data_IF_500408571882
#
_entry.id   IF_500408571882
#
_cell.length_a   1.000
_cell.length_b   1.000
_cell.length_c   1.000
_cell.angle_alpha   90.00
_cell.angle_beta   90.00
_cell.angle_gamma   90.00
#
_symmetry.space_group_name_H-M   'P 1'
#
loop_
_entity.id
_entity.type
_entity.pdbx_description
1 polymer ?
#
# COMPACT_ATOMS: atom_id res chain seq x y z
N UNK A 1 10.93 11.90 -16.48
CA UNK A 1 10.29 10.14 -16.31
C UNK A 1 8.65 10.43 -16.71
N UNK A 2 8.66 9.41 -17.47
CA UNK A 2 7.30 9.12 -18.00
C UNK A 2 6.41 8.07 -17.32
N UNK A 3 5.49 9.49 -16.60
CA UNK A 3 4.44 9.27 -15.87
C UNK A 3 3.31 8.04 -16.63
N UNK A 4 2.45 7.15 -15.94
CA UNK A 4 1.55 6.43 -16.74
C UNK A 4 0.54 7.84 -16.57
N UNK A 5 -0.48 8.07 -18.11
CA UNK A 5 -1.27 8.41 -17.97
C UNK A 5 -2.38 7.96 -16.86
N UNK A 6 -2.39 9.03 -15.70
CA UNK A 6 -3.62 8.22 -14.98
C UNK A 6 -4.77 8.02 -15.80
N UNK A 7 -5.18 8.32 -16.78
CA UNK A 7 -6.52 8.08 -17.66
C UNK A 7 -6.48 6.39 -18.36
N UNK A 8 -5.11 6.32 -18.37
CA UNK A 8 -5.25 4.68 -18.64
C UNK A 8 -5.79 3.82 -17.36
N UNK A 9 -5.14 4.14 -16.29
CA UNK A 9 -5.01 3.30 -15.28
C UNK A 9 -7.16 3.70 -14.69
N UNK A 10 -7.39 5.10 -14.70
CA UNK A 10 -8.59 5.72 -14.61
C UNK A 10 -9.49 4.59 -15.60
N UNK A 11 -9.16 3.89 -16.86
CA UNK A 11 -9.74 3.63 -17.60
C UNK A 11 -10.01 1.95 -17.35
N UNK A 12 -9.15 1.45 -16.85
CA UNK A 12 -8.73 -0.09 -16.12
C UNK A 12 -10.19 -0.10 -15.09
N UNK A 13 -9.68 0.85 -14.05
CA UNK A 13 -10.65 0.64 -12.91
C UNK A 13 -11.69 1.36 -12.89
N UNK A 14 -12.72 1.68 -14.18
CA UNK A 14 -13.98 1.98 -14.50
C UNK A 14 -14.60 0.53 -15.03
N UNK A 15 -13.56 -0.32 -15.68
CA UNK A 15 -14.27 -1.59 -16.14
C UNK A 15 -14.03 -2.66 -14.86
N UNK A 16 -13.48 -2.65 -13.62
CA UNK A 16 -13.12 -3.56 -12.98
C UNK A 16 -14.07 -2.88 -12.07
N UNK A 17 -14.95 -1.99 -11.81
CA UNK A 17 -16.35 -1.45 -10.96
C UNK A 17 -17.05 -2.71 -10.87
N UNK A 18 -17.37 -2.56 -12.11
CA UNK A 18 -18.44 -4.42 -12.11
C UNK A 18 -18.47 -5.59 -11.38
N UNK A 19 -16.82 -5.72 -10.46
CA UNK A 19 -16.39 -6.93 -9.98
C UNK A 19 -16.54 -6.68 -8.55
N UNK A 20 -17.17 -5.28 -8.22
CA UNK A 20 -17.07 -4.88 -6.43
C UNK A 20 -17.90 -5.84 -5.79
N UNK A 21 -17.32 -6.81 -5.31
CA UNK A 21 -18.14 -7.45 -4.03
C UNK A 21 -18.71 -9.23 -4.75
N UNK A 22 -17.68 -9.37 -5.50
CA UNK A 22 -17.98 -10.65 -6.71
C UNK A 22 -16.74 -11.25 -6.67
N UNK A 23 -16.86 -12.92 -6.52
CA UNK A 23 -16.24 -13.81 -6.83
C UNK A 23 -15.45 -13.69 -7.94
N UNK A 24 -14.33 -13.37 -9.10
CA UNK A 24 -14.45 -13.15 -10.26
C UNK A 24 -13.38 -14.53 -10.81
N UNK A 25 -13.14 -15.04 -11.55
CA UNK A 25 -12.29 -16.46 -12.25
C UNK A 25 -11.02 -14.67 -12.45
N UNK A 26 -10.05 -15.93 -12.37
CA UNK A 26 -8.43 -14.94 -12.76
C UNK A 26 -8.28 -15.23 -14.04
N UNK A 27 -8.80 -15.60 -14.95
CA UNK A 27 -8.11 -15.89 -16.87
C UNK A 27 -9.54 -14.60 -16.96
N UNK A 28 -10.60 -14.30 -16.32
CA UNK A 28 -11.73 -12.73 -16.65
C UNK A 28 -10.84 -11.69 -16.27
N UNK A 29 -10.09 -11.51 -15.40
CA UNK A 29 -9.68 -10.41 -14.85
C UNK A 29 -8.04 -10.18 -15.55
N UNK A 30 -7.52 -11.49 -15.66
CA UNK A 30 -6.80 -11.10 -16.82
C UNK A 30 -6.99 -10.75 -18.09
N UNK A 31 -7.62 -11.46 -18.82
CA UNK A 31 -8.16 -10.69 -19.82
C UNK A 31 -8.67 -9.37 -19.99
N UNK A 32 -8.96 -8.45 -18.77
CA UNK A 32 -9.71 -7.46 -19.13
C UNK A 32 -8.96 -6.85 -19.14
N UNK A 33 -7.44 -6.76 -17.99
CA UNK A 33 -6.43 -6.18 -17.89
C UNK A 33 -5.49 -6.15 -19.02
N UNK A 34 -5.27 -7.08 -19.89
CA UNK A 34 -4.70 -7.34 -21.24
C UNK A 34 -5.46 -6.47 -22.26
N UNK A 35 -6.33 -6.69 -22.79
CA UNK A 35 -7.44 -6.16 -23.57
C UNK A 35 -7.62 -4.78 -22.92
N UNK A 36 -7.79 -4.05 -22.14
CA UNK A 36 -7.76 -2.78 -22.03
C UNK A 36 -6.56 -1.87 -21.87
N UNK A 37 -5.65 -1.62 -21.73
CA UNK A 37 -4.31 -1.50 -21.10
C UNK A 37 -2.72 -2.20 -21.85
N UNK A 38 -1.84 -1.14 -21.74
CA UNK A 38 -0.26 -1.78 -21.57
C UNK A 38 -0.03 -2.45 -20.58
N UNK A 39 -0.93 -2.95 -19.52
CA UNK A 39 -0.14 -3.33 -18.51
C UNK A 39 -0.49 -4.88 -18.14
N UNK A 40 0.77 -5.55 -17.95
CA UNK A 40 0.82 -7.00 -17.53
C UNK A 40 -0.10 -7.39 -16.48
N UNK A 41 -0.90 -8.63 -16.47
CA UNK A 41 -1.78 -8.87 -15.30
C UNK A 41 -0.46 -9.56 -14.42
N UNK A 42 -0.76 -9.16 -12.74
CA UNK A 42 0.68 -9.43 -11.96
C UNK A 42 -0.19 -10.41 -11.01
N UNK A 43 -1.43 -10.05 -10.60
CA UNK A 43 -1.86 -10.81 -9.48
C UNK A 43 -3.55 -9.96 -8.91
N UNK A 44 -4.54 -10.50 -8.40
CA UNK A 44 -5.47 -10.09 -7.47
C UNK A 44 -5.81 -10.75 -6.51
N UNK A 45 -6.44 -9.78 -5.68
CA UNK A 45 -6.99 -9.88 -4.49
C UNK A 45 -8.97 -9.74 -4.93
N UNK A 46 -9.12 -10.57 -3.66
CA UNK A 46 -10.66 -10.38 -3.00
C UNK A 46 -11.14 -8.57 -3.56
N UNK A 47 -10.30 -7.69 -2.87
CA UNK A 47 -10.92 -6.16 -3.45
C UNK A 47 -9.66 -5.28 -4.37
N UNK A 48 -8.79 -6.03 -4.75
CA UNK A 48 -7.89 -5.37 -5.54
C UNK A 48 -7.46 -6.47 -6.89
N UNK A 49 -7.10 -5.34 -8.07
CA UNK A 49 -6.55 -6.30 -8.73
C UNK A 49 -5.03 -5.36 -9.01
N UNK A 50 -3.52 -6.31 -9.33
CA UNK A 50 -2.36 -5.97 -8.95
C UNK A 50 -1.81 -5.63 -11.00
N UNK A 51 -1.71 -5.29 -11.40
CA UNK A 51 -0.99 -4.98 -12.82
C UNK A 51 0.58 -4.26 -12.49
N UNK A 52 1.27 -4.70 -13.82
CA UNK A 52 2.82 -4.00 -13.86
C UNK A 52 2.65 -2.84 -14.35
N UNK A 53 3.24 -1.79 -13.71
CA UNK A 53 3.48 -0.57 -14.22
C UNK A 53 4.14 -0.63 -15.30
N UNK A 54 3.78 0.06 -16.76
CA UNK A 54 3.88 -0.11 -18.10
C UNK A 54 5.57 0.85 -17.60
N UNK A 55 6.48 0.29 -18.60
CA UNK A 55 7.83 0.60 -18.12
C UNK A 55 8.63 0.38 -16.93
N UNK A 56 7.97 -0.27 -15.89
CA UNK A 56 8.83 -0.37 -15.04
C UNK A 56 8.58 -1.28 -14.23
N UNK A 57 9.39 -2.07 -14.55
CA UNK A 57 9.35 -3.94 -14.21
C UNK A 57 9.40 -3.56 -12.29
N UNK A 58 10.23 -3.21 -11.50
CA UNK A 58 9.96 -2.88 -10.24
C UNK A 58 8.84 -2.71 -9.49
N UNK A 59 7.88 -1.92 -10.20
CA UNK A 59 6.63 -1.17 -9.60
C UNK A 59 5.56 -2.09 -10.49
N UNK A 60 4.35 -1.89 -8.78
CA UNK A 60 2.91 -2.60 -9.54
C UNK A 60 1.98 -1.30 -8.77
N UNK A 61 0.76 -1.44 -9.77
CA UNK A 61 -0.27 -1.20 -8.95
C UNK A 61 -1.46 -1.77 -8.74
N UNK A 62 -2.33 -1.66 -7.59
CA UNK A 62 -2.96 -2.11 -6.87
C UNK A 62 -4.24 -1.29 -6.95
N UNK A 63 -5.20 -1.96 -7.92
CA UNK A 63 -6.13 -1.35 -8.05
C UNK A 63 -7.37 -1.13 -7.73
N UNK A 64 -8.13 -0.84 -6.51
CA UNK A 64 -9.19 -1.74 -5.78
C UNK A 64 -10.66 -1.27 -6.67
N UNK A 65 -11.47 -3.04 -6.33
CA UNK A 65 -12.73 -2.37 -7.45
C UNK A 65 -13.69 -2.15 -6.74
N UNK A 66 -13.40 -1.07 -5.58
CA UNK A 66 -14.17 -0.36 -4.81
C UNK A 66 -13.53 0.60 -4.40
N UNK A 67 -14.51 1.38 -4.33
CA UNK A 67 -13.74 3.17 -4.36
C UNK A 67 -14.13 4.14 -2.62
N UNK A 68 -13.85 3.21 -2.14
CA UNK A 68 -14.47 3.50 -0.25
C UNK A 68 -13.21 4.35 -0.27
N UNK A 69 -11.98 4.57 -0.37
CA UNK A 69 -11.11 5.25 0.02
C UNK A 69 -10.84 6.47 -0.07
N UNK A 70 -11.04 7.67 0.74
CA UNK A 70 -11.34 9.07 0.56
C UNK A 70 -9.92 9.40 0.69
N UNK A 71 -9.73 10.99 -0.33
CA UNK A 71 -8.26 11.23 -0.13
C UNK A 71 -7.41 11.33 1.12
N UNK A 72 -8.52 11.34 2.11
CA UNK A 72 -7.36 11.50 3.40
C UNK A 72 -6.80 10.21 3.64
N UNK A 73 -7.62 9.21 3.82
CA UNK A 73 -7.57 8.00 4.09
C UNK A 73 -6.40 7.24 3.54
N UNK A 74 -6.66 7.70 1.73
CA UNK A 74 -5.58 7.38 1.16
C UNK A 74 -3.93 7.77 1.40
N UNK A 75 -3.99 9.03 2.08
CA UNK A 75 -2.45 9.86 2.20
C UNK A 75 -2.05 9.19 3.82
N UNK A 76 -3.25 8.72 4.26
CA UNK A 76 -3.13 7.96 5.93
C UNK A 76 -2.36 7.07 5.62
N UNK A 77 -2.72 5.97 4.68
CA UNK A 77 -2.15 4.61 4.42
C UNK A 77 -0.95 4.94 3.60
N UNK A 78 -0.52 6.00 3.21
CA UNK A 78 0.75 6.55 2.11
C UNK A 78 1.72 6.55 3.45
N UNK A 79 1.09 7.86 4.31
CA UNK A 79 1.88 7.58 5.42
C UNK A 79 2.74 6.43 6.75
N UNK A 80 1.48 5.91 6.87
CA UNK A 80 1.68 4.68 7.65
C UNK A 80 2.35 3.42 7.06
N UNK A 81 2.38 3.16 5.42
CA UNK A 81 2.94 2.19 4.65
C UNK A 81 4.65 3.04 5.02
N UNK A 82 4.98 4.27 4.49
CA UNK A 82 6.38 5.12 4.54
C UNK A 82 6.81 4.51 5.82
N UNK A 83 6.24 4.98 7.10
CA UNK A 83 6.74 4.72 8.67
C UNK A 83 6.84 3.37 8.45
N UNK A 84 6.23 2.42 8.05
CA UNK A 84 6.45 0.89 8.43
C UNK A 84 7.62 0.30 7.30
N UNK A 85 7.52 0.58 6.12
CA UNK A 85 8.58 0.19 5.06
C UNK A 85 9.75 0.92 5.23
N UNK A 86 10.02 1.99 5.99
CA UNK A 86 11.55 2.82 6.81
C UNK A 86 11.80 1.84 8.11
N UNK A 87 10.96 1.27 9.04
CA UNK A 87 11.20 0.23 9.79
C UNK A 87 11.64 -1.01 9.73
N UNK A 88 10.94 -1.42 8.83
CA UNK A 88 10.89 -2.57 8.33
C UNK A 88 10.87 -3.27 7.03
N UNK A 89 12.48 -2.89 6.30
CA UNK A 89 12.30 -2.40 4.54
C UNK A 89 12.12 -4.01 4.09
N UNK A 90 12.81 -5.04 4.86
CA UNK A 90 12.60 -6.49 4.42
C UNK A 90 10.78 -7.04 4.48
N UNK A 91 9.74 -6.24 4.90
CA UNK A 91 8.63 -6.71 5.35
C UNK A 91 7.40 -6.01 4.97
N UNK A 92 7.96 -4.75 4.73
CA UNK A 92 6.53 -3.88 3.97
C UNK A 92 7.14 -2.90 2.51
N UNK A 93 6.44 -3.44 1.50
CA UNK A 93 6.84 -2.89 0.32
C UNK A 93 6.80 -0.98 0.30
N UNK A 94 7.48 -0.79 -0.34
CA UNK A 94 7.46 0.96 -0.60
C UNK A 94 6.47 1.20 -1.30
N UNK A 95 5.43 2.21 -0.92
CA UNK A 95 4.25 2.69 -1.45
C UNK A 95 5.16 3.94 -2.45
N UNK A 96 5.20 4.60 -3.33
CA UNK A 96 5.16 5.34 -4.43
C UNK A 96 4.11 6.75 -4.23
N UNK A 97 2.84 5.64 -4.15
CA UNK A 97 1.59 6.64 -4.17
C UNK A 97 0.55 5.82 -3.52
N UNK A 98 -0.67 6.72 -3.04
CA UNK A 98 -1.97 6.09 -3.05
C UNK A 98 -3.12 6.86 -3.10
N UNK A 99 -3.79 6.57 -4.05
CA UNK A 99 -5.21 7.14 -4.65
C UNK A 99 -6.11 6.98 -3.86
N UNK A 100 -7.21 7.96 -3.30
CA UNK A 100 -8.16 7.92 -3.12
C UNK A 100 -9.13 8.99 -3.74
N UNK A 101 -10.62 8.12 -3.62
CA UNK A 101 -11.45 9.44 -4.05
C UNK A 101 -11.95 10.17 -3.65
N UNK A 102 -12.32 11.38 -4.05
CA UNK A 102 -13.04 12.69 -3.59
C UNK A 102 -14.40 12.43 -4.25
N UNK A 103 -15.41 12.33 -3.54
CA UNK A 103 -16.91 11.99 -3.88
C UNK A 103 -17.25 13.49 -4.66
N UNK A 104 -16.96 14.68 -3.97
CA UNK A 104 -17.72 15.58 -4.41
C UNK A 104 -17.07 16.34 -5.45
N UNK A 105 -15.43 15.96 -5.50
CA UNK A 105 -14.93 16.83 -7.13
C UNK A 105 -15.01 16.19 -8.07
N UNK A 106 -15.53 14.53 -8.13
CA UNK A 106 -15.63 13.72 -9.33
C UNK A 106 -16.41 14.09 -10.05
N UNK A 107 -17.99 14.56 -9.62
CA UNK A 107 -18.70 15.26 -10.72
C UNK A 107 -17.73 16.86 -11.83
N UNK A 108 -17.23 17.62 -11.03
CA UNK A 108 -16.81 18.81 -11.73
C UNK A 108 -15.28 18.84 -12.35
N UNK A 109 -14.73 17.82 -12.50
CA UNK A 109 -13.65 17.43 -12.93
C UNK A 109 -12.67 16.64 -14.36
N UNK A 110 -13.89 15.88 -14.84
CA UNK A 110 -13.80 14.98 -15.65
C UNK A 110 -12.83 13.96 -15.51
N UNK A 111 -11.82 14.04 -14.28
CA UNK A 111 -10.84 13.08 -14.39
C UNK A 111 -11.51 11.61 -13.34
N UNK A 112 -10.74 10.52 -14.03
CA UNK A 112 -11.63 9.44 -13.16
C UNK A 112 -11.04 9.35 -12.21
N UNK A 113 -11.64 8.57 -11.33
CA UNK A 113 -11.05 8.75 -10.13
C UNK A 113 -11.15 7.28 -9.24
N UNK A 114 -10.17 6.50 -9.63
CA UNK A 114 -9.55 5.46 -8.75
C UNK A 114 -9.49 5.54 -7.30
N UNK A 115 -9.47 4.23 -6.75
CA UNK A 115 -8.51 3.90 -5.40
C UNK A 115 -7.78 2.75 -5.65
N UNK A 116 -6.31 3.14 -4.88
CA UNK A 116 -5.46 2.33 -4.99
C UNK A 116 -3.98 3.05 -4.89
N UNK A 117 -3.05 1.72 -5.36
CA UNK A 117 -1.65 2.25 -4.78
C UNK A 117 -0.85 2.07 -6.19
N UNK A 118 0.20 2.64 -5.81
CA UNK A 118 1.83 1.99 -6.71
C UNK A 118 2.56 1.94 -5.99
N UNK A 119 3.08 0.67 -6.04
CA UNK A 119 4.06 -0.13 -4.83
C UNK A 119 5.27 -0.48 -5.59
N UNK A 120 6.17 -0.73 -4.37
CA UNK A 120 7.49 -1.71 -4.98
C UNK A 120 6.93 -3.19 -5.57
N UNK A 121 7.47 -3.38 -6.56
CA UNK A 121 7.44 -5.23 -6.85
C UNK A 121 8.00 -6.36 -5.94
N UNK A 122 7.66 -7.27 -4.78
CA UNK A 122 8.17 -7.95 -4.63
C UNK A 122 8.48 -9.05 -5.44
N UNK A 123 9.83 -9.47 -5.94
CA UNK A 123 10.36 -10.41 -6.47
C UNK A 123 10.28 -11.84 -5.54
N UNK A 124 9.33 -12.65 -6.23
CA UNK A 124 8.75 -13.87 -5.16
C UNK A 124 10.38 -14.73 -5.21
N UNK A 125 10.71 -15.47 -4.12
CA UNK A 125 11.90 -15.75 -3.99
C UNK A 125 11.71 -17.39 -4.56
N UNK A 126 12.69 -17.92 -4.96
CA UNK A 126 12.29 -19.46 -5.54
C UNK A 126 12.04 -20.53 -4.59
N UNK A 127 11.38 -21.49 -4.91
CA UNK A 127 10.52 -22.22 -4.10
C UNK A 127 11.55 -23.28 -3.25
N UNK A 128 11.19 -23.19 -1.74
CA UNK A 128 12.49 -23.85 -0.84
C UNK A 128 13.49 -22.95 -0.11
N UNK A 129 13.13 -21.44 -0.25
CA UNK A 129 13.84 -20.48 0.09
C UNK A 129 13.45 -20.16 1.48
N UNK A 130 14.20 -20.43 2.36
CA UNK A 130 13.77 -19.81 3.77
C UNK A 130 13.76 -18.29 4.17
N UNK A 131 12.51 -17.95 4.52
CA UNK A 131 12.80 -16.42 5.12
C UNK A 131 13.89 -16.15 6.06
N UNK A 132 14.76 -15.28 5.55
CA UNK A 132 15.53 -14.63 6.95
C UNK A 132 15.26 -13.23 7.56
N UNK A 133 14.42 -12.72 7.11
CA UNK A 133 13.38 -11.58 7.80
C UNK A 133 11.98 -12.11 7.73
N UNK A 134 11.66 -13.17 8.57
CA UNK A 134 10.32 -13.13 8.80
C UNK A 134 9.54 -11.98 9.45
N UNK A 135 7.92 -11.96 9.03
CA UNK A 135 6.96 -11.11 9.52
C UNK A 135 6.36 -11.13 10.39
N UNK A 136 6.66 -11.98 11.46
CA UNK A 136 6.46 -12.48 12.62
C UNK A 136 7.21 -11.46 13.63
N UNK A 137 8.95 -11.60 13.65
CA UNK A 137 9.46 -10.43 14.23
C UNK A 137 9.00 -9.50 13.64
N UNK A 138 8.66 -8.94 12.63
CA UNK A 138 8.43 -6.97 12.49
C UNK A 138 6.75 -7.13 13.54
N UNK A 139 6.31 -7.90 13.14
CA UNK A 139 4.80 -7.80 13.75
C UNK A 139 5.09 -7.79 15.54
N UNK A 140 6.26 -8.18 15.97
CA UNK A 140 6.61 -8.55 17.50
C UNK A 140 7.02 -6.73 17.69
N UNK A 141 7.71 -6.03 16.80
CA UNK A 141 8.44 -5.05 17.18
C UNK A 141 7.37 -3.99 17.00
N UNK A 142 6.29 -3.89 16.01
CA UNK A 142 5.05 -3.38 15.47
C UNK A 142 4.37 -2.97 17.07
N UNK A 143 4.11 -4.39 17.67
CA UNK A 143 3.31 -4.59 19.35
C UNK A 143 4.07 -3.79 20.35
N UNK A 144 5.63 -4.13 20.43
CA UNK A 144 6.27 -3.61 21.28
C UNK A 144 6.48 -1.89 21.52
N UNK A 145 6.35 -1.54 19.99
CA UNK A 145 6.53 0.16 19.49
C UNK A 145 4.99 0.53 19.96
N UNK A 146 4.07 -0.29 20.44
CA UNK A 146 2.51 -0.28 20.31
C UNK A 146 2.00 0.60 19.20
N UNK A 147 2.46 0.62 17.75
CA UNK A 147 2.22 1.12 16.33
C UNK A 147 0.91 0.75 16.63
N UNK A 148 0.19 1.81 15.98
CA UNK A 148 -1.70 1.90 15.82
C UNK A 148 -2.11 1.08 14.25
N UNK A 149 -1.72 -0.26 14.05
CA UNK A 149 -1.70 -0.55 13.55
C UNK A 149 -1.94 -2.58 13.33
N UNK A 150 -2.90 -2.92 12.39
CA UNK A 150 -3.06 -4.39 12.53
C UNK A 150 -2.96 -5.12 10.68
N UNK A 151 -3.23 -6.42 10.50
CA UNK A 151 -2.72 -7.07 9.43
C UNK A 151 -3.48 -7.83 9.53
N UNK A 152 -4.19 -8.54 8.17
CA UNK A 152 -4.98 -9.75 8.04
C UNK A 152 -3.89 -10.97 7.78
N UNK A 153 -3.79 -11.58 8.66
CA UNK A 153 -3.37 -12.70 8.68
C UNK A 153 -4.05 -14.27 7.75
N UNK A 154 -4.56 -13.83 6.42
CA UNK A 154 -4.60 -14.40 5.09
C UNK A 154 -3.64 -14.46 4.68
N UNK A 155 -3.21 -16.07 4.19
CA UNK A 155 -1.99 -16.25 3.68
C UNK A 155 -1.69 -15.82 2.53
N UNK A 156 -2.59 -15.43 1.82
CA UNK A 156 -2.34 -14.60 0.21
C UNK A 156 -2.14 -13.05 0.73
N UNK A 157 -1.42 -12.00 1.91
CA UNK A 157 -1.18 -10.97 1.72
C UNK A 157 0.08 -11.51 1.95
N UNK A 158 0.57 -12.47 2.13
CA UNK A 158 2.44 -12.40 2.34
C UNK A 158 3.09 -13.17 1.48
N UNK A 159 3.55 -12.40 1.19
CA UNK A 159 4.58 -13.11 0.06
C UNK A 159 6.37 -13.10 0.25
N UNK A 160 7.09 -14.39 -0.38
CA UNK A 160 8.46 -14.15 0.61
C UNK A 160 8.73 -13.57 -0.66
N UNK A 161 10.02 -12.66 -0.43
CA UNK A 161 10.68 -12.37 -1.25
C UNK A 161 12.44 -12.40 -2.37
N UNK A 162 12.78 -12.56 -2.75
CA UNK A 162 14.20 -12.75 -3.16
C UNK A 162 15.59 -12.81 -1.96
N UNK A 163 15.04 -11.22 -1.64
CA UNK A 163 16.11 -10.94 -0.37
C UNK A 163 15.73 -11.41 0.71
N UNK A 164 15.48 -12.59 0.58
CA UNK A 164 14.84 -13.16 2.37
C UNK A 164 13.51 -12.76 2.93
N UNK A 165 13.26 -11.62 2.22
CA UNK A 165 11.91 -10.80 3.20
C UNK A 165 10.66 -11.39 3.73
N UNK A 166 9.70 -11.92 4.14
CA UNK A 166 8.34 -12.15 4.28
C UNK A 166 7.56 -10.94 4.24
N UNK A 167 7.31 -10.35 3.24
CA UNK A 167 6.63 -9.18 3.11
C UNK A 167 5.07 -9.39 3.43
N UNK A 168 5.07 -8.11 3.65
CA UNK A 168 2.83 -8.05 3.67
C UNK A 168 2.51 -6.93 2.40
N UNK A 169 1.85 -7.77 1.64
CA UNK A 169 1.42 -7.37 0.43
C UNK A 169 0.28 -6.69 0.40
N UNK A 170 -0.43 -6.70 1.40
CA UNK A 170 -1.67 -5.97 1.54
C UNK A 170 -1.59 -4.41 2.53
N UNK A 171 -2.78 -3.62 2.22
CA UNK A 171 -2.62 -2.29 3.00
C UNK A 171 -2.79 -2.83 4.53
N UNK A 172 -2.05 -1.85 5.35
CA UNK A 172 -1.66 -2.00 6.87
C UNK A 172 -3.43 -1.82 6.82
N UNK A 173 -4.39 -2.26 8.25
CA UNK A 173 -5.22 -1.94 8.61
C UNK A 173 -4.76 -0.55 10.19
N UNK A 174 -5.32 0.20 9.95
CA UNK A 174 -4.88 1.63 10.39
C UNK A 174 -5.77 1.60 11.98
N UNK A 175 -5.54 1.28 12.73
CA UNK A 175 -6.39 0.99 14.30
C UNK A 175 -6.54 3.01 15.00
N UNK A 176 -7.52 3.10 15.66
CA UNK A 176 -7.46 4.43 16.50
C UNK A 176 -6.45 4.17 17.48
N UNK A 177 -5.71 5.31 18.05
CA UNK A 177 -4.59 5.66 18.74
C UNK A 177 -3.35 6.66 18.39
N UNK A 178 -2.41 6.75 19.09
CA UNK A 178 -1.11 7.85 18.81
C UNK A 178 -0.25 7.17 18.71
N UNK A 179 0.60 7.98 17.40
CA UNK A 179 1.81 6.96 16.99
C UNK A 179 2.97 7.80 18.28
N UNK A 180 3.26 6.75 18.89
CA UNK A 180 4.27 7.58 20.15
C UNK A 180 5.79 7.91 19.41
N UNK A 181 6.09 9.05 18.83
CA UNK A 181 6.76 9.71 18.06
C UNK A 181 8.40 9.45 18.81
N UNK A 182 8.33 9.64 20.18
CA UNK A 182 9.41 9.76 21.14
C UNK A 182 9.87 8.24 21.64
N UNK A 183 9.27 7.06 21.77
CA UNK A 183 9.35 5.44 21.44
C UNK A 183 10.02 5.13 20.12
N UNK A 184 9.34 5.70 19.13
CA UNK A 184 9.54 5.41 17.77
C UNK A 184 10.77 5.79 17.39
N UNK A 185 11.24 6.92 18.11
CA UNK A 185 12.77 7.71 17.20
C UNK A 185 14.01 6.96 18.21
N UNK A 186 13.40 7.07 19.29
CA UNK A 186 14.71 6.13 20.01
C UNK A 186 14.51 4.49 20.16
N UNK A 187 13.77 3.76 19.58
CA UNK A 187 14.10 2.89 18.20
C UNK A 187 15.15 2.90 17.53
N UNK A 188 14.50 3.60 16.57
CA UNK A 188 15.40 4.25 15.87
C UNK A 188 16.60 4.18 15.89
N UNK A 189 16.98 5.30 16.96
CA UNK A 189 18.79 5.65 17.61
C UNK A 189 19.15 4.04 18.01
N UNK A 190 18.55 3.67 18.51
CA UNK A 190 19.03 1.96 19.36
C UNK A 190 19.41 1.33 18.17
N UNK A 191 18.35 1.23 16.92
CA UNK A 191 19.06 0.33 15.88
C UNK A 191 19.99 1.03 15.05
N UNK A 192 20.78 2.21 15.25
CA UNK A 192 21.45 2.74 13.92
C UNK A 192 20.43 3.20 12.95
N UNK A 193 19.85 3.51 12.67
CA UNK A 193 19.33 3.90 11.31
C UNK A 193 19.70 5.71 11.51
N UNK A 194 19.92 5.94 10.02
CA UNK A 194 20.56 7.41 9.66
C UNK A 194 19.78 8.26 10.17
N UNK A 195 20.04 9.66 9.81
CA UNK A 195 19.37 10.91 10.20
C UNK A 195 18.19 10.92 8.87
N UNK A 196 18.56 10.40 7.73
CA UNK A 196 17.42 10.92 6.97
C UNK A 196 16.32 9.98 7.16
N UNK A 197 16.51 8.63 7.47
CA UNK A 197 15.23 7.60 8.20
C UNK A 197 14.44 8.39 8.91
N UNK A 198 15.04 8.62 9.98
CA UNK A 198 14.09 9.22 11.44
C UNK A 198 14.04 10.36 10.97
N UNK A 199 14.27 11.38 10.02
CA UNK A 199 13.66 12.48 9.28
C UNK A 199 12.30 11.95 8.65
N UNK A 200 12.33 11.14 8.03
CA UNK A 200 11.33 10.81 7.28
C UNK A 200 10.14 9.74 8.11
N UNK A 201 10.80 9.31 8.86
CA UNK A 201 9.58 8.30 9.61
C UNK A 201 8.52 9.92 10.78
N UNK A 202 9.73 10.68 11.08
CA UNK A 202 9.15 11.96 12.19
C UNK A 202 8.01 12.52 10.91
N UNK A 203 8.51 12.73 9.86
CA UNK A 203 7.54 13.77 9.19
C UNK A 203 6.45 13.22 8.81
N UNK A 204 6.63 11.73 8.47
CA UNK A 204 5.38 10.77 8.08
C UNK A 204 4.35 10.87 9.64
N UNK A 205 4.66 10.68 10.87
CA UNK A 205 3.95 10.48 12.37
C UNK A 205 3.49 11.76 12.39
N UNK A 206 3.76 13.17 12.15
CA UNK A 206 3.46 14.52 12.41
C UNK A 206 2.37 14.38 11.02
N UNK A 207 2.44 14.40 9.69
CA UNK A 207 1.51 13.95 8.61
C UNK A 207 0.20 13.55 9.55
N UNK A 208 0.43 12.48 9.59
CA UNK A 208 -0.32 11.12 10.40
C UNK A 208 -1.25 11.81 11.16
N UNK A 209 -0.70 12.42 12.14
CA UNK A 209 -1.51 13.47 13.49
C UNK A 209 -2.06 14.68 12.74
N UNK A 210 -1.70 15.64 12.01
CA UNK A 210 -2.35 16.72 11.44
C UNK A 210 -3.34 16.14 10.17
N UNK A 211 -3.25 14.91 9.69
CA UNK A 211 -4.68 14.27 9.05
C UNK A 211 -5.89 13.85 9.97
N UNK A 212 -5.12 13.13 10.96
CA UNK A 212 -6.52 12.64 12.08
C UNK A 212 -6.83 13.63 13.14
N UNK A 213 -6.10 14.84 13.19
CA UNK A 213 -7.07 16.59 13.70
C UNK A 213 -8.17 17.00 12.91
N UNK A 214 -7.47 16.85 12.00
CA UNK A 214 -8.61 17.57 10.54
C UNK A 214 -9.49 16.47 10.48
N UNK A 215 -9.75 15.57 10.77
CA UNK A 215 -11.06 14.32 10.71
C UNK A 215 -11.85 14.54 11.86
N UNK A 216 -11.20 14.83 13.15
CA UNK A 216 -12.12 14.73 14.07
C UNK A 216 -11.85 15.79 14.77
N UNK A 217 -11.66 17.01 14.27
CA UNK A 217 -11.38 18.48 15.15
C UNK A 217 -12.27 19.17 14.04
N UNK A 218 -13.08 18.86 13.34
CA UNK A 218 -14.24 19.63 12.63
C UNK A 218 -15.73 19.71 13.26
N UNK A 219 -15.63 19.63 14.83
CA UNK A 219 -16.80 18.90 15.36
C UNK A 219 -16.72 19.98 16.44
#
# INVERSE_FOLDING_TARGET
MSEIPESQIAGLAENLRQFRGKAVAKEELQRIVESSSNFDYVNNGTECVVVSEPGRDNTVVAIDYAEYETVQAAKEIFYTQRVLSTLFPDNFPHFYTSYGREPLLAKASGKAKFSGTVRERVIPAEPGTNAQHPFAKAKAEIRRLSLPVSFDSSPGNYMLGENGGQYYVDKPQIQPGSWNREQIIGYMEDRGYSDTDKRIVDLSIQRIGELRINAYGAR
#
